data_IF_595666017191
#
_entry.id   IF_595666017191
#
_cell.length_a   1.000
_cell.length_b   1.000
_cell.length_c   1.000
_cell.angle_alpha   90.00
_cell.angle_beta   90.00
_cell.angle_gamma   90.00
#
_symmetry.space_group_name_H-M   'P 1'
#
loop_
_entity.id
_entity.type
_entity.pdbx_description
1 polymer ?
#
# COMPACT_ATOMS: atom_id res chain seq x y z
N UNK A 1 18.95 -5.10 -22.47
CA UNK A 1 17.97 -5.58 -21.99
C UNK A 1 17.64 -5.81 -20.24
N UNK A 2 16.17 -5.39 -20.03
CA UNK A 2 15.88 -4.77 -18.69
C UNK A 2 14.75 -5.95 -18.42
N UNK A 3 14.75 -6.52 -16.99
CA UNK A 3 14.31 -7.23 -15.98
C UNK A 3 13.35 -6.55 -15.41
N UNK A 4 11.69 -6.72 -15.50
CA UNK A 4 11.15 -5.70 -14.75
C UNK A 4 10.92 -6.79 -13.26
N UNK A 5 10.71 -5.89 -12.36
CA UNK A 5 10.94 -6.11 -10.65
C UNK A 5 9.33 -5.45 -10.28
N UNK A 6 8.08 -6.22 -10.13
CA UNK A 6 6.86 -5.83 -9.67
C UNK A 6 6.93 -6.13 -8.16
N UNK A 7 6.68 -4.77 -6.96
CA UNK A 7 6.48 -4.13 -6.15
C UNK A 7 4.90 -4.32 -5.34
N UNK A 8 4.10 -5.08 -4.92
CA UNK A 8 2.79 -5.25 -4.37
C UNK A 8 2.45 -5.41 -3.56
N UNK A 9 2.75 -4.12 -2.74
CA UNK A 9 2.29 -4.09 -1.25
C UNK A 9 1.22 -3.41 -1.27
N UNK A 10 -0.02 -3.55 -1.68
CA UNK A 10 -1.07 -2.34 -1.36
C UNK A 10 -1.87 -2.67 -2.20
N UNK A 11 -1.98 -4.37 -3.02
CA UNK A 11 -3.43 -4.77 -3.76
C UNK A 11 -4.48 -4.37 -3.15
N UNK A 12 -5.57 -4.04 -3.08
CA UNK A 12 -6.69 -3.67 -2.87
C UNK A 12 -7.18 -2.65 -2.35
N UNK A 13 -6.00 -1.52 -2.14
CA UNK A 13 -6.18 -0.78 -1.84
C UNK A 13 -6.60 0.59 -2.86
N UNK A 14 -6.32 0.90 -3.90
CA UNK A 14 -5.99 0.98 -5.15
C UNK A 14 -7.69 1.28 -5.73
N UNK A 15 -8.28 0.06 -6.50
CA UNK A 15 -9.20 -0.04 -7.32
C UNK A 15 -10.12 -0.73 -7.07
N UNK A 16 -9.60 -2.13 -6.56
CA UNK A 16 -10.00 -3.21 -6.41
C UNK A 16 -9.07 -4.68 -6.28
N UNK A 17 -9.30 -5.93 -6.16
CA UNK A 17 -8.23 -6.80 -5.73
C UNK A 17 -7.98 -7.38 -7.10
N UNK A 18 -8.67 -7.27 -7.96
CA UNK A 18 -8.55 -7.46 -9.39
C UNK A 18 -7.97 -6.68 -10.13
N UNK A 19 -8.25 -5.34 -9.86
CA UNK A 19 -8.08 -4.28 -10.62
C UNK A 19 -6.59 -4.01 -10.22
N UNK A 20 -6.31 -3.91 -9.10
CA UNK A 20 -4.48 -3.53 -9.24
C UNK A 20 -3.96 -4.73 -9.20
N UNK A 21 -4.14 -5.93 -9.31
CA UNK A 21 -4.03 -7.46 -10.09
C UNK A 21 -3.71 -7.02 -11.38
N UNK A 22 -4.30 -6.43 -11.86
CA UNK A 22 -4.13 -6.78 -13.43
C UNK A 22 -3.15 -6.05 -14.06
N UNK A 23 -2.15 -5.24 -13.73
CA UNK A 23 -0.61 -4.93 -13.92
C UNK A 23 0.20 -6.56 -14.47
N UNK A 24 -0.23 -7.00 -13.28
CA UNK A 24 0.40 -8.54 -13.49
C UNK A 24 -0.10 -9.11 -15.29
N UNK A 25 -1.09 -9.47 -14.84
CA UNK A 25 -1.63 -10.21 -16.48
C UNK A 25 -0.93 -9.46 -17.48
N UNK A 26 -0.79 -7.90 -17.97
CA UNK A 26 -0.50 -7.23 -19.14
C UNK A 26 1.41 -7.56 -19.07
N UNK A 27 1.82 -7.81 -18.01
CA UNK A 27 3.37 -8.53 -18.13
C UNK A 27 3.43 -9.85 -18.73
N UNK A 28 2.55 -10.38 -18.00
CA UNK A 28 2.52 -12.05 -18.74
C UNK A 28 2.68 -11.88 -20.24
N UNK A 29 1.08 -10.97 -20.79
CA UNK A 29 0.88 -10.84 -21.92
C UNK A 29 1.77 -10.32 -22.66
N UNK A 30 2.92 -9.56 -22.29
CA UNK A 30 3.97 -9.32 -23.34
C UNK A 30 4.89 -9.95 -23.32
N UNK A 31 4.93 -11.12 -22.83
CA UNK A 31 5.99 -12.08 -22.86
C UNK A 31 6.99 -11.85 -22.19
N UNK A 32 7.18 -11.16 -21.07
CA UNK A 32 8.31 -10.74 -20.52
C UNK A 32 8.74 -11.56 -19.33
N UNK A 33 9.90 -12.00 -19.18
CA UNK A 33 10.15 -12.36 -17.91
C UNK A 33 10.40 -11.35 -16.71
N UNK A 34 9.32 -11.54 -15.69
CA UNK A 34 9.40 -10.44 -14.33
C UNK A 34 9.65 -11.16 -13.15
N UNK A 35 10.18 -10.43 -11.78
CA UNK A 35 9.92 -10.76 -10.66
C UNK A 35 8.64 -9.95 -9.99
N UNK A 36 7.73 -10.57 -9.31
CA UNK A 36 6.49 -10.09 -8.35
C UNK A 36 6.74 -10.15 -6.72
N UNK A 37 7.40 -9.27 -5.95
CA UNK A 37 7.21 -8.88 -4.47
C UNK A 37 6.08 -8.72 -4.36
N UNK A 38 5.28 -9.63 -3.44
CA UNK A 38 3.77 -9.30 -2.78
C UNK A 38 4.01 -9.26 -1.19
N UNK A 39 3.19 -8.14 -0.40
CA UNK A 39 2.94 -8.04 0.67
C UNK A 39 1.73 -8.32 1.27
N UNK A 40 1.44 -8.99 2.33
CA UNK A 40 -0.02 -8.79 3.35
C UNK A 40 -0.24 -7.96 4.10
N UNK A 41 0.89 -7.54 4.61
CA UNK A 41 1.31 -6.20 5.92
C UNK A 41 0.24 -5.47 5.97
N UNK A 42 -0.50 -5.15 4.83
CA UNK A 42 -1.01 -3.87 5.13
C UNK A 42 -2.66 -4.58 4.49
N UNK A 43 -3.00 -5.80 3.71
CA UNK A 43 -4.34 -6.06 3.23
C UNK A 43 -5.14 -6.89 3.89
N UNK A 44 -4.01 -7.48 4.60
CA UNK A 44 -4.22 -8.83 6.25
C UNK A 44 -4.16 -7.82 7.03
N UNK A 45 -3.35 -6.39 7.31
CA UNK A 45 -3.06 -5.95 8.30
C UNK A 45 -1.90 -6.81 9.37
N UNK A 46 -1.61 -7.56 8.34
CA UNK A 46 -0.90 -8.69 9.54
C UNK A 46 0.75 -8.02 9.34
N UNK A 47 1.14 -6.68 9.61
CA UNK A 47 2.50 -6.21 9.42
C UNK A 47 3.45 -6.60 10.46
N UNK A 48 3.09 -7.22 11.70
CA UNK A 48 4.11 -7.86 12.55
C UNK A 48 4.74 -9.03 12.18
N UNK A 49 3.67 -9.94 11.44
CA UNK A 49 3.96 -11.55 10.91
C UNK A 49 4.79 -11.87 9.84
N UNK A 50 4.99 -10.46 9.28
CA UNK A 50 5.92 -10.43 8.13
C UNK A 50 5.72 -11.44 6.89
N UNK A 51 4.50 -11.26 6.71
CA UNK A 51 4.04 -12.24 5.76
C UNK A 51 4.46 -11.88 4.14
N UNK A 52 4.52 -12.21 2.99
CA UNK A 52 4.26 -11.77 1.71
C UNK A 52 5.08 -12.78 1.05
N UNK A 53 5.55 -12.51 -0.47
CA UNK A 53 6.38 -14.11 -1.16
C UNK A 53 6.79 -13.13 -2.38
N UNK A 54 7.80 -14.12 -2.85
CA UNK A 54 8.23 -13.96 -4.28
C UNK A 54 8.04 -14.24 -5.40
N UNK A 55 7.19 -13.80 -6.37
CA UNK A 55 6.78 -14.95 -7.34
C UNK A 55 7.78 -14.34 -8.43
N UNK A 56 8.26 -15.37 -9.70
CA UNK A 56 8.92 -15.53 -10.66
C UNK A 56 8.29 -15.95 -12.16
N UNK A 57 8.15 -15.36 -12.82
CA UNK A 57 7.79 -15.65 -14.85
C UNK A 57 8.69 -16.76 -14.67
N UNK A 58 8.23 -17.92 -15.37
CA UNK A 58 9.22 -19.06 -15.85
C UNK A 58 8.42 -19.16 -17.34
N UNK A 59 9.32 -19.54 -18.39
CA UNK A 59 8.79 -19.71 -19.86
C UNK A 59 8.04 -21.34 -19.49
N UNK A 60 8.40 -22.69 -18.72
CA UNK A 60 8.08 -23.54 -18.70
C UNK A 60 8.25 -24.07 -17.18
N UNK A 61 7.81 -25.11 -17.17
CA UNK A 61 8.21 -25.93 -15.55
C UNK A 61 9.94 -25.86 -15.46
N UNK A 62 10.31 -26.54 -16.69
CA UNK A 62 11.49 -27.05 -16.14
C UNK A 62 12.69 -25.73 -15.89
N UNK A 63 12.26 -24.55 -16.44
CA UNK A 63 13.25 -23.06 -16.30
C UNK A 63 12.49 -23.18 -14.39
N UNK A 64 11.06 -22.84 -14.09
CA UNK A 64 10.74 -22.33 -12.92
C UNK A 64 11.01 -23.46 -11.89
N UNK A 65 11.69 -25.19 -12.19
CA UNK A 65 12.20 -26.04 -11.04
C UNK A 65 13.68 -25.38 -11.00
N UNK A 66 14.04 -24.78 -12.14
CA UNK A 66 15.70 -24.30 -11.76
C UNK A 66 15.96 -23.02 -10.74
N UNK A 67 14.92 -22.43 -11.33
CA UNK A 67 15.21 -21.08 -10.89
C UNK A 67 14.52 -21.22 -9.24
N UNK A 68 13.70 -22.22 -8.98
CA UNK A 68 13.07 -22.27 -7.53
C UNK A 68 14.52 -23.17 -6.70
N UNK A 69 15.33 -23.96 -7.33
CA UNK A 69 16.29 -24.83 -6.76
C UNK A 69 17.28 -23.28 -5.89
N UNK A 70 17.45 -22.34 -6.84
CA UNK A 70 18.73 -21.48 -6.80
C UNK A 70 18.01 -20.10 -5.57
N UNK A 71 16.92 -19.82 -5.69
CA UNK A 71 15.73 -19.47 -4.53
C UNK A 71 16.41 -20.11 -3.41
N UNK A 72 15.64 -21.40 -3.12
CA UNK A 72 16.02 -22.16 -2.50
C UNK A 72 17.50 -21.67 -1.48
N UNK A 73 18.78 -22.16 -2.35
CA UNK A 73 19.55 -21.72 -1.64
C UNK A 73 19.88 -20.59 -1.28
N UNK A 74 19.55 -19.37 -2.03
CA UNK A 74 19.31 -18.00 -1.31
C UNK A 74 18.88 -17.70 0.59
N UNK A 75 17.74 -18.10 0.01
CA UNK A 75 16.61 -18.25 1.13
C UNK A 75 17.33 -19.04 2.23
N UNK A 76 17.71 -20.30 2.05
CA UNK A 76 18.69 -21.40 2.86
C UNK A 76 19.70 -20.43 4.34
N UNK A 77 20.47 -20.02 2.86
CA UNK A 77 21.48 -19.10 3.38
C UNK A 77 21.42 -17.88 4.21
N UNK A 78 20.21 -17.42 4.04
CA UNK A 78 20.07 -15.87 4.58
C UNK A 78 19.12 -16.21 5.82
N UNK A 79 17.52 -16.88 5.77
CA UNK A 79 17.38 -17.20 7.24
C UNK A 79 16.90 -18.64 7.40
N UNK A 80 16.79 -19.37 6.75
CA UNK A 80 16.85 -20.84 6.27
C UNK A 80 15.37 -21.10 5.99
N UNK A 81 14.98 -20.76 6.46
CA UNK A 81 13.40 -21.25 6.36
C UNK A 81 12.02 -19.88 7.10
N UNK A 82 11.26 -19.30 6.19
CA UNK A 82 10.10 -18.75 6.97
C UNK A 82 9.35 -18.82 7.69
N UNK A 83 9.15 -17.70 8.57
CA UNK A 83 7.72 -17.98 9.89
C UNK A 83 6.77 -19.12 9.26
N UNK A 84 5.87 -19.43 9.92
CA UNK A 84 4.96 -20.76 9.62
C UNK A 84 3.49 -19.89 9.80
N UNK A 85 3.37 -19.10 10.99
CA UNK A 85 2.03 -18.60 11.46
C UNK A 85 1.27 -17.54 10.85
N UNK A 86 1.91 -16.20 10.31
CA UNK A 86 0.95 -15.48 9.41
C UNK A 86 1.12 -15.96 8.46
N UNK A 87 1.53 -16.92 8.26
CA UNK A 87 1.30 -17.16 5.97
C UNK A 87 0.44 -18.56 6.42
N UNK A 88 0.37 -19.30 7.60
CA UNK A 88 -1.00 -20.32 7.99
C UNK A 88 -2.37 -19.53 7.91
N UNK A 89 -2.42 -18.28 8.42
CA UNK A 89 -3.34 -17.10 8.56
C UNK A 89 -4.23 -16.81 7.18
N UNK A 90 -2.95 -16.38 6.45
CA UNK A 90 -3.50 -15.98 5.14
C UNK A 90 -3.84 -17.44 4.13
N UNK A 91 -3.69 -18.17 4.12
CA UNK A 91 -3.91 -19.29 4.20
C UNK A 91 -4.79 -19.76 3.96
N UNK A 92 -5.40 -19.84 5.51
CA UNK A 92 -6.58 -20.45 5.93
C UNK A 92 -7.59 -19.31 5.75
N UNK A 93 -7.53 -18.22 5.49
CA UNK A 93 -8.62 -17.13 5.35
C UNK A 93 -9.06 -17.32 3.57
N UNK A 94 -8.02 -17.47 2.64
CA UNK A 94 -7.76 -17.40 1.23
C UNK A 94 -8.97 -18.49 0.73
N UNK A 95 -8.44 -20.06 1.43
CA UNK A 95 -8.71 -20.72 1.01
C UNK A 95 -10.20 -21.38 1.25
N UNK A 96 -10.96 -20.22 2.56
CA UNK A 96 -12.12 -20.85 2.54
C UNK A 96 -13.41 -19.80 2.15
N UNK A 97 -13.84 -19.92 1.09
CA UNK A 97 -14.80 -19.22 0.79
C UNK A 97 -15.54 -17.89 1.38
N UNK A 98 -16.02 -18.52 2.65
CA UNK A 98 -16.94 -17.23 3.76
C UNK A 98 -16.10 -16.36 4.45
N UNK A 99 -14.83 -16.67 4.93
CA UNK A 99 -13.77 -16.35 5.53
C UNK A 99 -13.10 -15.25 4.18
N UNK A 100 -12.88 -15.73 2.90
CA UNK A 100 -12.15 -14.85 1.73
C UNK A 100 -13.49 -13.83 1.86
N UNK A 101 -15.10 -13.95 1.55
CA UNK A 101 -15.37 -13.02 1.34
C UNK A 101 -15.33 -12.00 2.70
N UNK A 102 -15.38 -12.42 4.11
CA UNK A 102 -15.41 -11.36 4.69
C UNK A 102 -13.98 -10.22 4.64
N UNK A 103 -12.77 -10.83 4.19
CA UNK A 103 -11.63 -10.03 4.03
C UNK A 103 -11.73 -9.41 2.74
N UNK A 104 -12.46 -9.75 1.75
CA UNK A 104 -12.11 -8.99 0.60
C UNK A 104 -13.45 -7.58 1.30
N UNK A 105 -14.37 -7.71 1.72
CA UNK A 105 -15.30 -6.70 2.04
C UNK A 105 -14.89 -5.90 2.75
N UNK A 106 -14.04 -6.47 4.55
CA UNK A 106 -13.40 -5.62 4.99
C UNK A 106 -12.02 -4.66 3.90
N UNK A 107 -11.55 -5.12 3.63
CA UNK A 107 -11.14 -4.54 2.68
C UNK A 107 -11.25 -3.33 1.51
N UNK A 108 -12.32 -4.20 1.07
CA UNK A 108 -12.96 -3.04 0.33
C UNK A 108 -13.58 -1.64 0.95
N UNK A 109 -14.39 -2.47 2.88
CA UNK A 109 -14.50 -1.14 3.20
C UNK A 109 -13.18 -0.33 3.78
N UNK A 110 -12.27 -0.50 3.75
CA UNK A 110 -10.85 0.25 4.35
C UNK A 110 -10.59 1.00 3.22
N UNK A 111 -10.83 0.44 1.56
CA UNK A 111 -9.94 1.25 0.45
C UNK A 111 -10.96 2.42 0.17
N UNK A 112 -12.57 2.34 0.42
CA UNK A 112 -13.46 3.30 0.75
C UNK A 112 -13.61 4.62 1.82
N UNK A 113 -13.05 3.77 2.58
CA UNK A 113 -12.83 4.99 3.91
C UNK A 113 -11.51 5.79 3.48
N UNK A 114 -10.46 5.36 2.78
CA UNK A 114 -9.45 6.07 2.74
C UNK A 114 -9.81 7.51 1.52
N UNK A 115 -10.50 6.89 0.45
CA UNK A 115 -11.39 7.72 -0.59
C UNK A 115 -11.79 8.73 -0.33
N UNK A 116 -12.93 8.81 1.18
CA UNK A 116 -13.76 9.17 1.72
C UNK A 116 -12.22 10.32 2.63
N UNK A 117 -11.52 10.23 3.38
CA UNK A 117 -10.46 10.91 3.77
C UNK A 117 -10.08 11.80 2.90
N UNK A 118 -9.75 11.24 1.66
CA UNK A 118 -9.19 12.02 0.91
C UNK A 118 -9.68 13.39 0.36
N UNK A 119 -11.20 12.79 -0.24
CA UNK A 119 -11.89 14.23 0.26
C UNK A 119 -12.43 15.40 0.62
N UNK A 120 -13.04 14.92 2.25
CA UNK A 120 -12.83 15.41 3.40
C UNK A 120 -11.68 16.24 3.85
N UNK A 121 -10.33 15.83 3.59
CA UNK A 121 -9.27 16.85 3.57
C UNK A 121 -9.23 17.94 2.67
N UNK A 122 -9.53 17.61 1.19
CA UNK A 122 -9.44 18.61 0.26
C UNK A 122 -10.33 19.70 0.99
N UNK A 123 -11.85 18.99 0.85
CA UNK A 123 -12.48 19.96 1.62
C UNK A 123 -12.40 21.17 2.58
N UNK A 124 -11.80 20.02 3.79
CA UNK A 124 -11.10 20.80 5.21
C UNK A 124 -10.53 21.80 4.86
N UNK A 125 -9.32 21.76 4.04
CA UNK A 125 -8.51 22.29 3.68
C UNK A 125 -8.94 23.98 2.85
N UNK A 126 -10.10 23.87 1.94
CA UNK A 126 -10.41 24.74 1.26
C UNK A 126 -11.00 25.25 2.62
N UNK A 127 -12.12 24.82 3.72
CA UNK A 127 -13.01 25.47 4.47
C UNK A 127 -12.31 26.28 5.58
N UNK A 128 -10.67 25.51 5.39
CA UNK A 128 -9.63 26.13 6.63
C UNK A 128 -9.23 27.41 5.98
N UNK A 129 -9.62 27.68 4.47
CA UNK A 129 -9.05 28.96 3.84
C UNK A 129 -7.89 28.73 3.12
N UNK A 130 -7.42 27.82 2.58
CA UNK A 130 -6.14 27.00 2.29
C UNK A 130 -6.25 27.40 0.62
N UNK A 131 -5.44 29.01 0.38
CA UNK A 131 -5.95 29.14 -1.23
C UNK A 131 -5.49 28.43 -2.27
N UNK A 132 -4.36 27.41 -2.19
CA UNK A 132 -3.63 26.06 -3.06
C UNK A 132 -4.62 25.40 -3.43
N UNK A 133 -4.34 25.29 -5.21
CA UNK A 133 -5.46 23.93 -4.90
C UNK A 133 -4.52 22.80 -4.30
N UNK A 134 -5.37 21.78 -4.05
CA UNK A 134 -4.78 20.79 -3.20
C UNK A 134 -5.61 19.30 -4.04
N UNK A 135 -6.30 19.90 -4.93
CA UNK A 135 -7.39 18.62 -5.43
C UNK A 135 -6.78 16.99 -6.09
N UNK A 136 -5.58 17.49 -6.25
CA UNK A 136 -4.41 16.51 -6.76
C UNK A 136 -4.67 15.41 -5.24
N UNK A 137 -4.95 15.78 -4.33
CA UNK A 137 -5.13 14.85 -3.14
C UNK A 137 -6.01 13.58 -3.77
N UNK A 138 -7.22 13.77 -4.30
CA UNK A 138 -8.49 12.67 -4.25
C UNK A 138 -8.47 12.06 -6.03
N UNK A 139 -7.58 12.56 -6.60
CA UNK A 139 -6.81 11.69 -7.59
C UNK A 139 -5.61 11.08 -7.45
N UNK A 140 -4.46 11.02 -6.66
CA UNK A 140 -3.73 9.62 -5.46
C UNK A 140 -4.33 9.13 -5.26
N UNK A 141 -3.45 7.51 -5.04
CA UNK A 141 -4.14 6.18 -4.95
C UNK A 141 -3.36 5.76 -3.72
N UNK A 142 -3.93 5.13 -2.86
CA UNK A 142 -3.38 3.93 -1.76
C UNK A 142 -3.19 5.26 -0.71
N UNK A 143 -2.87 4.46 0.49
CA UNK A 143 -2.70 4.88 1.86
C UNK A 143 -2.00 6.34 1.97
N UNK A 144 -1.16 6.76 0.84
CA UNK A 144 -0.23 7.90 1.38
C UNK A 144 -0.80 8.89 0.34
N UNK A 145 -0.20 10.30 1.03
CA UNK A 145 -0.36 11.68 -0.12
C UNK A 145 0.67 12.15 -0.19
N UNK A 146 1.29 12.65 -1.40
CA UNK A 146 2.18 13.66 -1.60
C UNK A 146 1.45 14.74 -1.25
N UNK A 147 1.56 16.03 -0.33
CA UNK A 147 0.81 17.17 0.12
C UNK A 147 1.70 18.24 -0.64
N UNK A 148 2.68 18.09 -1.11
CA UNK A 148 3.19 19.24 -1.66
C UNK A 148 3.90 20.66 -0.84
N UNK A 149 3.24 20.02 0.81
CA UNK A 149 4.23 20.47 1.56
C UNK A 149 5.38 20.66 1.98
N UNK A 150 6.58 21.44 1.82
CA UNK A 150 7.88 21.75 2.11
C UNK A 150 8.62 21.31 3.10
N UNK A 151 9.68 20.98 3.41
CA UNK A 151 10.07 20.38 4.89
C UNK A 151 10.25 20.96 5.63
N UNK A 152 9.96 22.59 5.47
CA UNK A 152 10.30 23.81 6.76
C UNK A 152 8.45 23.69 7.52
N UNK A 153 7.72 23.34 6.32
CA UNK A 153 6.33 22.78 6.83
C UNK A 153 5.55 22.15 7.42
N UNK A 154 6.07 20.71 6.92
CA UNK A 154 6.02 19.88 7.85
C UNK A 154 6.48 19.52 9.51
N UNK A 155 7.99 20.17 9.23
CA UNK A 155 8.75 20.55 10.43
C UNK A 155 7.94 21.59 11.35
N UNK A 156 7.34 22.98 11.00
CA UNK A 156 6.30 23.41 11.57
C UNK A 156 5.19 22.48 12.10
N UNK A 157 4.65 21.93 11.41
CA UNK A 157 2.96 21.11 11.79
C UNK A 157 4.58 20.12 12.47
N UNK A 158 4.74 19.23 12.62
CA UNK A 158 5.43 18.89 14.26
C UNK A 158 5.37 19.53 15.33
N UNK A 159 6.24 20.78 15.11
CA UNK A 159 6.51 21.14 16.23
C UNK A 159 5.42 22.00 17.38
N UNK A 160 4.91 22.83 16.44
CA UNK A 160 3.80 23.68 16.42
C UNK A 160 2.26 22.63 16.80
N UNK A 161 2.24 21.45 16.17
CA UNK A 161 0.92 21.15 16.43
C UNK A 161 1.03 19.83 16.55
N UNK A 162 1.78 18.91 16.48
CA UNK A 162 2.18 17.51 17.21
C UNK A 162 1.30 16.68 15.59
N UNK A 163 1.42 17.47 14.49
CA UNK A 163 1.22 16.89 13.51
C UNK A 163 2.58 15.94 12.32
N UNK A 164 2.52 14.71 12.70
CA UNK A 164 3.73 13.84 12.36
C UNK A 164 3.49 13.57 10.99
N UNK A 165 4.26 13.95 9.52
CA UNK A 165 4.45 13.09 8.40
C UNK A 165 5.90 13.46 7.77
N UNK A 166 6.60 12.74 7.41
CA UNK A 166 7.73 12.49 7.00
C UNK A 166 7.87 14.23 6.14
N UNK A 167 9.70 14.68 5.96
CA UNK A 167 10.29 15.74 5.70
C UNK A 167 9.75 16.01 4.33
N UNK A 168 9.45 15.03 3.53
CA UNK A 168 9.49 15.07 2.09
C UNK A 168 7.73 15.58 1.83
N UNK A 169 7.06 15.71 2.53
CA UNK A 169 5.52 16.07 2.50
C UNK A 169 4.64 14.66 2.32
N UNK A 170 5.40 13.33 2.69
CA UNK A 170 4.21 12.57 2.49
C UNK A 170 3.47 11.89 3.83
N UNK A 171 2.15 12.26 3.66
CA UNK A 171 1.39 11.84 4.51
C UNK A 171 0.59 10.63 4.27
N UNK A 172 0.10 10.23 5.68
CA UNK A 172 -0.65 9.02 5.51
C UNK A 172 -2.13 8.89 5.72
N UNK A 173 -2.96 9.41 4.41
CA UNK A 173 -4.49 9.47 4.22
C UNK A 173 -4.73 8.63 5.20
N UNK A 174 -4.55 7.26 5.69
CA UNK A 174 -4.81 6.25 6.05
C UNK A 174 -4.89 6.40 7.55
N UNK A 175 -4.00 7.21 8.15
CA UNK A 175 -4.51 7.76 9.84
C UNK A 175 -5.36 8.76 9.38
N UNK A 176 -5.83 9.08 9.19
CA UNK A 176 -6.87 10.29 9.45
C UNK A 176 -8.15 9.75 9.24
N UNK A 177 -9.45 10.35 10.23
CA UNK A 177 -10.63 9.81 10.85
C UNK A 177 -11.31 11.18 11.04
N UNK A 178 -12.60 10.95 11.44
CA UNK A 178 -13.34 11.72 11.59
C UNK A 178 -13.46 12.61 13.06
N UNK A 179 -12.64 12.01 13.65
CA UNK A 179 -12.19 12.30 14.79
C UNK A 179 -11.12 13.45 14.91
N UNK A 180 -10.10 13.52 14.12
CA UNK A 180 -8.50 14.30 13.90
C UNK A 180 -8.74 14.96 12.33
N UNK A 181 -9.31 14.80 11.48
CA UNK A 181 -9.09 15.74 10.25
C UNK A 181 -9.44 17.20 10.00
N UNK A 182 -10.16 17.48 10.85
CA UNK A 182 -10.94 19.18 11.14
C UNK A 182 -9.03 19.38 11.66
N UNK A 183 -8.69 18.92 12.84
CA UNK A 183 -7.89 19.55 13.41
C UNK A 183 -6.60 19.76 12.59
N UNK A 184 -6.25 18.67 11.97
CA UNK A 184 -5.04 18.43 10.69
C UNK A 184 -5.64 19.65 9.74
N UNK A 185 -6.53 19.60 8.69
CA UNK A 185 -6.99 20.61 8.02
C UNK A 185 -6.88 22.19 8.66
N UNK A 186 -6.83 22.25 10.32
CA UNK A 186 -6.55 23.57 10.71
C UNK A 186 -4.93 23.80 11.01
N UNK A 187 -4.51 22.91 10.79
CA UNK A 187 -2.83 22.63 11.64
C UNK A 187 -1.99 22.93 9.87
N UNK A 188 -2.65 22.64 8.92
CA UNK A 188 -2.00 22.85 8.01
C UNK A 188 -2.12 23.80 7.50
N UNK A 189 -3.87 24.77 7.54
CA UNK A 189 -3.84 25.87 7.00
C UNK A 189 -2.78 27.37 7.56
N UNK A 190 -2.50 26.47 9.21
CA UNK A 190 -1.16 27.80 9.75
C UNK A 190 -0.08 28.03 9.36
N UNK A 191 0.32 26.43 8.59
CA UNK A 191 1.72 26.62 7.79
C UNK A 191 2.02 26.52 6.58
N UNK A 192 0.71 26.49 5.68
CA UNK A 192 0.59 26.83 4.40
C UNK A 192 0.55 28.34 4.28
#
# INVERSE_FOLDING_TARGET
QLVPFLDMAYQGFGQGIAEDGAVIGKFVSAGLDFFVSTSFSKSFSLYGERVGALSVLCANKEESDRVLSQLKIVIRTNYSNPPIHGGAVVAAVLNNPELRAVWEQELAGMRVRIKAMRQKLVDGLKAAGVKQDMSFITSQIGMFSYSGLTKDQMVRLRNEFGVYGTDTGRMCVAALNSKNIDYVCASIAKVV
#
